data_IF_219419251023
#
_entry.id   IF_219419251023
#
_cell.length_a   1.000
_cell.length_b   1.000
_cell.length_c   1.000
_cell.angle_alpha   90.00
_cell.angle_beta   90.00
_cell.angle_gamma   90.00
#
_symmetry.space_group_name_H-M   'P 1'
#
loop_
_entity.id
_entity.type
_entity.pdbx_description
1 polymer ?
#
# COMPACT_ATOMS: atom_id res chain seq x y z
N UNK A 1 -4.78 14.62 6.36
CA UNK A 1 -5.03 13.21 6.74
C UNK A 1 -6.60 13.18 6.89
N UNK A 2 -7.34 11.89 7.04
CA UNK A 2 -8.47 11.61 7.87
C UNK A 2 -8.28 12.17 9.17
N UNK A 3 -9.01 12.51 9.99
CA UNK A 3 -8.63 13.58 11.50
C UNK A 3 -9.42 12.13 12.17
N UNK A 4 -10.52 11.47 11.51
CA UNK A 4 -11.15 10.42 12.45
C UNK A 4 -11.18 9.35 11.32
N UNK A 5 -10.51 8.43 11.84
CA UNK A 5 -10.48 7.18 11.13
C UNK A 5 -11.09 6.40 11.68
N UNK A 6 -12.24 5.75 11.22
CA UNK A 6 -12.89 4.77 11.65
C UNK A 6 -12.62 3.14 11.01
N UNK A 7 -11.82 3.43 10.54
CA UNK A 7 -10.26 2.02 10.06
C UNK A 7 -10.14 1.14 11.20
N UNK A 8 -10.26 0.05 11.63
CA UNK A 8 -10.36 -0.95 12.55
C UNK A 8 -8.99 -1.02 12.21
N UNK A 9 -8.12 -1.33 11.72
CA UNK A 9 -6.67 -1.37 11.58
C UNK A 9 -5.93 -0.55 11.48
N UNK A 10 -5.97 0.86 11.74
CA UNK A 10 -5.55 1.88 11.68
C UNK A 10 -4.39 2.46 10.79
N UNK A 11 -5.17 2.20 9.33
CA UNK A 11 -4.69 2.84 8.20
C UNK A 11 -4.35 4.13 8.03
N UNK A 12 -3.17 4.55 8.22
CA UNK A 12 -3.80 5.98 7.81
C UNK A 12 -3.70 6.90 6.41
N UNK A 13 -4.87 6.32 6.30
CA UNK A 13 -5.62 7.03 4.69
C UNK A 13 -5.26 8.95 4.91
N UNK A 14 -5.25 9.35 3.64
CA UNK A 14 -5.08 10.40 3.27
C UNK A 14 -6.45 11.05 2.06
N UNK A 15 -6.27 12.87 2.13
CA UNK A 15 -6.98 12.51 1.02
C UNK A 15 -6.44 12.50 -0.53
N UNK A 16 -7.42 12.09 -1.65
CA UNK A 16 -7.31 11.21 -2.65
C UNK A 16 -6.49 12.45 -3.59
N UNK A 17 -5.68 11.90 -4.15
CA UNK A 17 -4.86 12.66 -5.12
C UNK A 17 -4.42 12.58 -6.55
N UNK A 18 -4.61 13.69 -7.69
CA UNK A 18 -3.57 13.65 -8.84
C UNK A 18 -2.64 14.45 -9.17
N UNK A 19 -1.71 13.90 -10.31
CA UNK A 19 -0.62 15.12 -10.81
C UNK A 19 -1.38 16.14 -10.71
N UNK A 20 -0.86 17.13 -10.68
CA UNK A 20 -0.97 18.62 -10.82
C UNK A 20 -0.15 18.82 -12.41
N UNK A 21 -0.28 18.02 -13.25
CA UNK A 21 0.72 18.26 -14.68
C UNK A 21 -0.36 18.49 -16.06
N UNK A 22 0.32 19.26 -16.73
CA UNK A 22 -0.54 19.72 -17.96
C UNK A 22 -0.45 17.81 -19.09
N UNK A 23 0.55 16.97 -18.22
CA UNK A 23 0.64 15.66 -18.77
C UNK A 23 -0.57 14.92 -18.30
N UNK A 24 -1.37 15.19 -17.45
CA UNK A 24 -2.61 14.20 -16.90
C UNK A 24 -3.55 14.64 -17.57
N UNK A 25 -4.23 13.35 -17.89
CA UNK A 25 -5.56 13.73 -18.62
C UNK A 25 -6.83 13.60 -17.78
N UNK A 26 -7.56 12.78 -17.29
CA UNK A 26 -8.60 12.60 -16.22
C UNK A 26 -7.91 12.16 -14.63
N UNK A 27 -7.19 11.65 -15.02
CA UNK A 27 -6.39 11.17 -13.70
C UNK A 27 -6.81 9.23 -13.51
N UNK A 28 -7.58 8.93 -14.10
CA UNK A 28 -7.79 7.50 -14.13
C UNK A 28 -6.82 6.49 -14.76
N UNK A 29 -6.44 6.76 -15.63
CA UNK A 29 -5.60 6.03 -17.08
C UNK A 29 -4.09 5.54 -16.54
N UNK A 30 -3.99 4.32 -16.41
CA UNK A 30 -2.53 3.62 -15.73
C UNK A 30 -1.25 4.83 -15.90
N UNK A 31 -1.34 5.35 -17.11
CA UNK A 31 0.20 6.65 -17.33
C UNK A 31 -0.56 7.66 -15.75
N UNK A 32 -1.80 8.26 -16.11
CA UNK A 32 -1.49 9.61 -15.07
C UNK A 32 -1.41 9.49 -13.42
N UNK A 33 -2.12 7.80 -13.46
CA UNK A 33 -1.76 6.99 -11.82
C UNK A 33 -0.43 6.54 -11.97
N UNK A 34 0.25 6.50 -12.85
CA UNK A 34 1.86 6.12 -12.68
C UNK A 34 2.60 7.58 -12.30
N UNK A 35 2.03 8.50 -13.31
CA UNK A 35 2.39 9.63 -12.88
C UNK A 35 2.38 10.44 -12.12
N UNK A 36 0.89 10.33 -11.07
CA UNK A 36 0.50 10.51 -9.80
C UNK A 36 1.29 10.13 -9.09
N UNK A 37 1.87 8.89 -8.59
CA UNK A 37 2.67 7.88 -8.06
C UNK A 37 3.91 8.60 -7.90
N UNK A 38 4.60 8.36 -9.04
CA UNK A 38 6.11 9.04 -9.68
C UNK A 38 6.33 10.63 -8.81
N UNK A 39 5.18 11.31 -9.03
CA UNK A 39 5.02 12.55 -7.90
C UNK A 39 4.76 12.80 -6.68
N UNK A 40 4.54 11.91 -6.01
CA UNK A 40 4.59 11.47 -4.78
C UNK A 40 5.59 10.60 -4.57
N UNK A 41 6.65 10.37 -4.98
CA UNK A 41 8.00 9.92 -4.67
C UNK A 41 9.27 10.58 -5.45
N UNK A 42 8.50 11.92 -5.54
CA UNK A 42 9.53 12.90 -6.08
C UNK A 42 10.54 13.39 -4.81
N UNK A 43 11.74 13.50 -4.73
CA UNK A 43 12.72 14.36 -3.97
C UNK A 43 11.36 15.71 -2.83
N UNK A 44 11.29 16.82 -4.26
CA UNK A 44 11.36 17.81 -3.92
C UNK A 44 9.63 17.44 -4.17
N UNK A 45 8.78 16.37 -4.39
CA UNK A 45 7.09 16.72 -3.82
C UNK A 45 7.18 17.85 -3.28
N UNK A 46 6.05 18.83 -3.66
CA UNK A 46 5.57 20.13 -2.99
C UNK A 46 3.79 19.94 -3.16
N UNK A 47 3.40 20.29 -2.18
CA UNK A 47 1.39 20.16 -1.97
C UNK A 47 0.83 20.35 -3.65
N UNK A 48 1.80 21.43 -3.78
CA UNK A 48 1.11 22.35 -5.20
C UNK A 48 1.17 21.13 -6.70
N UNK A 49 1.82 20.12 -6.49
CA UNK A 49 2.46 19.61 -7.28
C UNK A 49 1.01 18.58 -7.48
N UNK A 50 0.30 18.61 -6.79
CA UNK A 50 -0.81 17.46 -6.36
C UNK A 50 -2.07 18.23 -6.24
N UNK A 51 -3.33 17.30 -7.18
CA UNK A 51 -4.80 17.99 -7.11
C UNK A 51 -5.34 17.43 -6.16
N UNK A 52 -6.28 17.87 -5.45
CA UNK A 52 -6.91 17.50 -4.25
C UNK A 52 -8.76 17.95 -4.86
N UNK A 53 -9.76 16.64 -4.88
CA UNK A 53 -9.39 15.05 -4.82
C UNK A 53 -8.55 14.82 -6.41
N UNK A 54 -8.60 13.60 -5.90
CA UNK A 54 -7.91 12.63 -6.93
C UNK A 54 -8.29 11.03 -7.15
N UNK A 55 -7.35 10.16 -7.61
CA UNK A 55 -7.50 9.25 -8.07
C UNK A 55 -6.58 8.24 -7.38
N UNK A 56 -5.67 8.77 -6.81
CA UNK A 56 -4.27 7.60 -6.19
C UNK A 56 -4.85 8.26 -4.66
N UNK A 57 -4.78 7.49 -4.02
CA UNK A 57 -5.27 7.47 -1.96
C UNK A 57 -3.69 7.05 -1.57
N UNK A 58 -2.77 7.98 -1.13
CA UNK A 58 -2.12 8.34 -0.33
C UNK A 58 -1.85 7.88 0.78
N UNK A 59 -1.09 6.57 1.42
CA UNK A 59 -0.98 5.94 2.79
C UNK A 59 -0.01 6.66 4.00
N UNK A 60 -0.09 6.78 4.90
CA UNK A 60 1.32 7.11 5.61
C UNK A 60 1.74 6.01 6.48
N UNK A 61 2.49 5.71 6.25
CA UNK A 61 3.38 4.09 7.11
C UNK A 61 3.85 5.09 8.33
N UNK A 62 3.82 4.25 9.72
CA UNK A 62 4.49 4.92 11.03
C UNK A 62 5.27 4.74 10.62
N UNK A 63 5.85 6.17 11.47
CA UNK A 63 7.68 6.03 11.82
C UNK A 63 8.21 4.70 12.10
N UNK A 64 8.09 3.77 13.50
CA UNK A 64 8.43 2.30 13.89
C UNK A 64 8.30 1.29 12.26
N UNK A 65 7.77 1.77 11.52
CA UNK A 65 7.90 0.88 10.37
C UNK A 65 6.97 -0.22 10.84
N UNK A 66 7.47 -1.48 9.87
CA UNK A 66 6.93 -2.79 10.18
C UNK A 66 7.06 -3.31 11.95
N UNK A 67 7.89 -3.01 12.33
CA UNK A 67 8.16 -2.87 13.92
C UNK A 67 7.34 -1.93 14.67
N UNK A 68 6.03 -1.27 14.46
CA UNK A 68 5.12 -0.80 14.87
C UNK A 68 3.77 -1.06 14.70
N UNK A 69 4.01 -1.58 13.19
CA UNK A 69 2.54 -1.88 12.54
C UNK A 69 2.76 -2.64 11.76
N UNK A 70 2.46 -3.96 11.84
CA UNK A 70 3.01 -5.11 10.93
C UNK A 70 1.65 -4.98 9.74
N UNK A 71 1.58 -3.85 8.86
CA UNK A 71 0.40 -3.54 8.08
C UNK A 71 1.33 -3.65 6.71
N UNK A 72 0.55 -3.82 5.69
CA UNK A 72 0.74 -3.89 3.97
C UNK A 72 1.13 -2.40 3.91
N UNK A 73 0.89 -1.46 4.21
CA UNK A 73 1.55 0.06 4.13
C UNK A 73 3.22 0.25 4.86
N UNK A 74 3.48 -0.09 6.01
CA UNK A 74 4.88 0.19 6.50
C UNK A 74 5.57 -1.19 5.69
N UNK A 75 5.33 -2.42 5.37
CA UNK A 75 5.63 -3.43 4.35
C UNK A 75 6.01 -2.86 3.30
N UNK A 76 5.63 -2.32 2.52
CA UNK A 76 5.77 -1.56 1.04
C UNK A 76 6.94 -0.48 1.42
N UNK A 77 6.95 -0.05 2.88
CA UNK A 77 7.82 1.40 2.68
C UNK A 77 9.42 0.53 3.39
N UNK A 78 8.92 -0.51 4.10
CA UNK A 78 10.36 -1.18 4.56
C UNK A 78 10.94 -2.11 3.49
N UNK A 79 10.30 -2.80 2.24
CA UNK A 79 11.02 -3.02 1.41
C UNK A 79 11.86 -2.08 0.50
N UNK A 80 11.59 -0.96 0.37
CA UNK A 80 11.86 0.29 -0.74
C UNK A 80 13.26 0.23 0.44
N UNK A 81 13.14 0.91 2.00
CA UNK A 81 14.38 1.14 2.51
C UNK A 81 15.42 -0.14 2.26
N UNK A 82 14.70 -1.39 2.45
CA UNK A 82 15.81 -2.40 2.59
C UNK A 82 16.51 -2.53 1.13
N UNK A 83 15.67 -2.31 0.19
CA UNK A 83 16.55 -2.06 -1.10
C UNK A 83 17.15 -0.99 -1.55
N UNK A 84 17.39 -0.17 -0.85
CA UNK A 84 18.07 1.11 -1.11
C UNK A 84 17.01 2.17 -1.72
N UNK A 85 16.19 2.08 -1.80
CA UNK A 85 15.25 2.91 -2.59
C UNK A 85 14.53 4.35 -1.64
N UNK A 86 14.02 4.84 -2.64
CA UNK A 86 12.79 5.77 -1.65
C UNK A 86 11.70 5.11 -0.82
N UNK A 87 12.01 5.45 0.67
CA UNK A 87 10.31 4.66 1.37
C UNK A 87 9.18 5.57 0.89
N UNK A 88 8.79 5.00 -0.50
CA UNK A 88 7.77 5.26 -1.23
C UNK A 88 7.20 3.89 -2.04
N UNK A 89 6.01 3.41 -2.12
CA UNK A 89 5.63 2.22 -2.66
C UNK A 89 4.52 2.38 -2.96
N UNK A 90 3.88 2.03 -4.14
CA UNK A 90 2.69 1.41 -4.55
C UNK A 90 2.22 -0.06 -4.21
N UNK A 91 1.18 -0.27 -3.41
CA UNK A 91 0.43 -1.12 -3.11
C UNK A 91 -0.98 -1.73 -4.24
N UNK A 92 -1.53 -2.90 -4.51
CA UNK A 92 -2.82 -3.06 -4.79
C UNK A 92 -3.37 -4.43 -4.19
N UNK A 93 -4.18 -4.61 -3.56
CA UNK A 93 -4.92 -6.07 -3.29
C UNK A 93 -4.91 -6.96 -4.40
N UNK A 94 -4.94 -7.93 -4.14
CA UNK A 94 -5.23 -9.46 -5.29
C UNK A 94 -6.60 -9.73 -4.74
N UNK A 95 -7.27 -10.05 -5.91
CA UNK A 95 -9.01 -10.21 -5.08
C UNK A 95 -9.37 -11.65 -6.20
N UNK A 96 -9.98 -12.46 -6.10
CA UNK A 96 -10.35 -13.53 -6.72
C UNK A 96 -11.97 -12.99 -7.19
N UNK A 97 -12.04 -13.13 -8.41
CA UNK A 97 -13.76 -12.65 -8.82
C UNK A 97 -15.11 -13.77 -8.64
N UNK A 98 -14.38 -14.82 -7.94
CA UNK A 98 -15.37 -15.90 -7.36
C UNK A 98 -15.83 -16.66 -8.66
N UNK A 99 -16.84 -17.57 -8.50
CA UNK A 99 -17.49 -18.46 -9.90
C UNK A 99 -17.94 -18.09 -10.60
N UNK A 100 -18.49 -17.98 -11.96
CA UNK A 100 -19.39 -17.59 -13.12
C UNK A 100 -21.11 -18.21 -12.78
N UNK A 101 -21.91 -17.92 -11.96
CA UNK A 101 -23.35 -17.97 -12.27
C UNK A 101 -24.10 -17.61 -13.75
N UNK A 102 -24.09 -18.89 -14.03
CA UNK A 102 -25.08 -19.57 -15.35
C UNK A 102 -26.22 -18.60 -15.85
N UNK A 103 -26.20 -17.82 -16.56
CA UNK A 103 -27.37 -16.79 -17.06
C UNK A 103 -27.82 -15.58 -15.99
N UNK A 104 -26.77 -15.18 -15.12
CA UNK A 104 -26.34 -14.26 -13.73
C UNK A 104 -25.29 -13.05 -14.54
N UNK A 105 -25.73 -11.86 -13.50
CA UNK A 105 -24.22 -11.09 -14.44
C UNK A 105 -23.19 -11.11 -12.86
N UNK A 106 -23.56 -11.78 -11.57
CA UNK A 106 -23.21 -12.01 -10.93
C UNK A 106 -22.49 -12.99 -10.70
N UNK A 107 -20.99 -12.81 -9.50
CA UNK A 107 -20.30 -14.34 -9.22
C UNK A 107 -20.82 -14.47 -8.10
N UNK A 108 -20.36 -15.82 -8.09
CA UNK A 108 -19.78 -16.23 -6.04
C UNK A 108 -19.10 -15.93 -5.84
N UNK A 109 -19.06 -16.06 -4.64
CA UNK A 109 -17.85 -16.65 -3.40
C UNK A 109 -17.09 -14.90 -3.99
N UNK A 110 -17.02 -13.71 -4.23
CA UNK A 110 -15.91 -12.71 -4.55
C UNK A 110 -15.33 -12.51 -3.57
N UNK A 111 -13.37 -12.22 -3.64
CA UNK A 111 -13.41 -12.23 -2.16
C UNK A 111 -11.20 -11.25 -1.91
N UNK A 112 -10.76 -11.49 -1.26
CA UNK A 112 -9.29 -11.21 -1.35
C UNK A 112 -8.13 -12.84 -1.55
N UNK A 113 -7.40 -12.60 -2.42
CA UNK A 113 -6.79 -13.64 -2.87
C UNK A 113 -5.85 -14.37 -1.16
N UNK A 114 -6.42 -15.61 -0.61
CA UNK A 114 -6.11 -15.86 0.12
C UNK A 114 -4.13 -16.17 -0.50
N UNK A 115 -3.37 -17.21 0.76
CA UNK A 115 -2.21 -17.88 1.00
C UNK A 115 -2.07 -18.55 -0.44
N UNK A 116 -2.73 -19.54 -1.04
CA UNK A 116 -2.15 -20.51 -1.27
C UNK A 116 -2.79 -20.13 -2.71
N UNK A 117 -3.80 -19.30 -3.45
CA UNK A 117 -3.52 -18.27 -4.34
C UNK A 117 -2.32 -17.31 -4.77
N UNK A 118 -1.76 -16.78 -3.58
CA UNK A 118 -0.90 -15.84 -3.78
C UNK A 118 0.08 -16.89 -3.84
N UNK A 119 0.77 -18.03 -3.58
CA UNK A 119 1.55 -18.51 -3.89
C UNK A 119 1.75 -19.05 -5.08
N UNK A 120 0.50 -19.66 -6.29
CA UNK A 120 0.41 -20.27 -7.22
C UNK A 120 0.83 -19.30 -8.07
N UNK A 121 -0.22 -17.93 -7.45
CA UNK A 121 0.13 -16.31 -8.61
C UNK A 121 2.01 -16.49 -8.61
N UNK A 122 2.27 -16.03 -7.79
CA UNK A 122 3.93 -15.49 -7.27
C UNK A 122 4.60 -16.80 -8.43
N UNK A 123 4.20 -18.12 -8.35
CA UNK A 123 4.61 -18.87 -8.96
C UNK A 123 4.73 -18.78 -10.13
N UNK A 124 3.46 -18.47 -10.86
CA UNK A 124 3.09 -18.27 -12.13
C UNK A 124 3.72 -17.04 -12.68
N UNK A 125 4.21 -16.29 -12.25
CA UNK A 125 4.34 -15.05 -12.20
C UNK A 125 6.10 -14.71 -12.12
N UNK A 126 6.43 -15.85 -11.70
CA UNK A 126 8.02 -15.74 -11.17
C UNK A 126 8.39 -14.59 -9.87
N UNK A 127 7.20 -14.29 -9.45
CA UNK A 127 7.00 -13.11 -7.93
C UNK A 127 7.54 -13.93 -6.64
N UNK A 128 8.23 -13.06 -6.17
CA UNK A 128 8.51 -13.46 -4.78
C UNK A 128 7.26 -13.67 -3.76
N UNK A 129 7.15 -14.47 -3.17
CA UNK A 129 5.73 -14.20 -2.33
C UNK A 129 6.55 -14.23 -0.19
N UNK A 130 6.00 -13.25 0.49
CA UNK A 130 6.97 -13.44 2.12
C UNK A 130 5.27 -13.01 2.88
N UNK A 131 5.59 -13.00 4.32
CA UNK A 131 4.49 -12.65 5.01
C UNK A 131 5.09 -11.70 5.81
N UNK A 132 4.30 -10.46 6.10
CA UNK A 132 5.07 -9.50 6.83
C UNK A 132 5.44 -9.79 8.26
N UNK A 133 4.87 -11.31 8.35
CA UNK A 133 5.70 -11.78 9.57
C UNK A 133 7.06 -12.26 9.57
N UNK A 134 7.64 -12.62 8.26
CA UNK A 134 8.90 -12.99 8.07
C UNK A 134 10.00 -11.66 7.84
N UNK A 135 9.18 -10.88 7.57
CA UNK A 135 9.46 -9.16 7.48
C UNK A 135 10.17 -8.72 8.30
N UNK A 136 9.31 -8.73 9.22
CA UNK A 136 9.12 -8.28 10.83
C UNK A 136 10.49 -9.21 11.04
N UNK A 137 10.61 -10.32 11.56
CA UNK A 137 11.46 -11.08 12.17
C UNK A 137 12.88 -10.78 11.31
N UNK A 138 12.75 -10.60 10.36
CA UNK A 138 14.11 -10.14 9.36
C UNK A 138 14.63 -9.00 9.56
N UNK A 139 13.50 -7.84 9.96
CA UNK A 139 13.90 -6.98 10.43
C UNK A 139 14.83 -6.71 11.86
N UNK A 140 14.14 -7.14 12.75
CA UNK A 140 14.20 -7.48 14.32
C UNK A 140 15.90 -7.98 14.49
N UNK A 141 16.18 -9.17 13.44
CA UNK A 141 17.80 -9.46 13.88
C UNK A 141 18.37 -8.65 12.93
N UNK A 142 18.21 -7.69 12.16
CA UNK A 142 19.22 -6.76 12.00
C UNK A 142 19.29 -5.43 12.86
N UNK A 143 18.30 -4.93 13.34
CA UNK A 143 17.97 -3.36 13.86
C UNK A 143 17.55 -3.48 15.42
N UNK A 144 17.52 -4.80 15.99
CA UNK A 144 16.94 -5.01 17.61
C UNK A 144 15.26 -5.38 17.46
N UNK A 145 15.16 -4.89 17.97
CA UNK A 145 13.34 -4.51 18.63
C UNK A 145 13.20 -2.76 19.37
N UNK A 146 12.08 -2.92 18.38
CA UNK A 146 11.13 -1.76 19.56
C UNK A 146 11.07 -1.80 20.39
N UNK A 147 11.33 -1.04 21.19
CA UNK A 147 10.82 -0.91 22.67
C UNK A 147 9.34 0.31 22.56
N UNK A 148 8.45 -0.15 22.38
CA UNK A 148 7.12 0.43 22.47
C UNK A 148 7.18 0.80 23.62
N UNK A 149 7.37 2.29 24.18
CA UNK A 149 6.78 2.67 25.57
C UNK A 149 5.77 2.61 25.74
N UNK A 150 5.03 1.68 26.75
CA UNK A 150 3.60 1.92 26.63
C UNK A 150 2.81 2.80 27.47
N UNK A 151 2.82 4.24 26.70
CA UNK A 151 2.38 5.35 27.15
C UNK A 151 1.80 5.83 26.59
N UNK A 152 0.15 4.97 25.33
CA UNK A 152 -0.48 5.34 24.44
C UNK A 152 -1.95 6.16 25.10
N UNK A 153 -1.64 6.65 26.28
CA UNK A 153 -3.15 7.66 26.85
C UNK A 153 -3.53 8.95 25.82
N UNK A 154 -4.93 8.54 25.64
CA UNK A 154 -5.96 9.52 24.86
C UNK A 154 -5.81 9.66 23.44
#
# INVERSE_FOLDING_TARGET
MVTNSEDPKRTAYTLSVDANSPLTTTGISAHDRALTCRTLAAPNAAPEDLRRPGHIFPLRAREGGVRERGGHTEAAVEFCRLAGKRPVAVIAEMVVDGEEVAGQAMRTEPGMMRRDGCLAFGKQWGLKVCTIEALVKYVETRESKLHVNGNGSA
#
